data_IF_910952595495
#
_entry.id   IF_910952595495
#
_cell.length_a   1.000
_cell.length_b   1.000
_cell.length_c   1.000
_cell.angle_alpha   90.00
_cell.angle_beta   90.00
_cell.angle_gamma   90.00
#
_symmetry.space_group_name_H-M   'P 1'
#
loop_
_entity.id
_entity.type
_entity.pdbx_description
1 polymer ?
#
# COMPACT_ATOMS: atom_id res chain seq x y z
N UNK A 1 6.70 -13.76 21.63
CA UNK A 1 6.46 -12.84 21.04
C UNK A 1 6.25 -11.13 20.95
N UNK A 2 6.73 -10.86 19.92
CA UNK A 2 7.34 -9.44 19.47
C UNK A 2 6.47 -8.52 19.93
N UNK A 3 7.30 -7.70 20.62
CA UNK A 3 6.41 -6.39 21.42
C UNK A 3 6.61 -5.02 20.03
N UNK A 4 5.65 -4.64 19.78
CA UNK A 4 6.03 -3.01 18.76
C UNK A 4 5.80 -1.80 19.84
N UNK A 5 5.88 -1.77 21.02
CA UNK A 5 5.77 -0.63 21.91
C UNK A 5 6.90 0.74 21.74
N UNK A 6 8.06 -0.27 21.92
CA UNK A 6 9.16 0.76 21.63
C UNK A 6 9.22 1.29 19.97
N UNK A 7 9.05 0.50 19.22
CA UNK A 7 8.82 1.23 17.77
C UNK A 7 7.98 2.59 17.90
N UNK A 8 6.64 1.96 18.20
CA UNK A 8 5.45 2.87 18.05
C UNK A 8 5.95 3.82 18.60
N UNK A 9 6.36 4.28 19.98
CA UNK A 9 6.77 5.26 20.75
C UNK A 9 7.82 6.09 20.10
N UNK A 10 8.89 5.34 19.78
CA UNK A 10 9.45 6.20 18.60
C UNK A 10 9.12 6.73 17.28
N UNK A 11 8.46 5.76 16.91
CA UNK A 11 7.85 6.04 15.72
C UNK A 11 6.76 7.38 14.99
N UNK A 12 6.02 7.24 16.55
CA UNK A 12 4.84 8.24 16.31
C UNK A 12 3.99 8.39 14.90
N UNK A 13 3.27 7.24 14.84
CA UNK A 13 2.53 7.05 13.74
C UNK A 13 1.44 7.63 13.73
N UNK A 14 0.39 8.20 14.95
CA UNK A 14 -0.59 9.14 15.15
C UNK A 14 -0.05 10.43 15.13
N UNK A 15 1.29 10.95 15.78
CA UNK A 15 1.44 11.99 15.50
C UNK A 15 1.70 12.82 14.27
N UNK A 16 2.52 11.61 13.03
CA UNK A 16 2.34 11.91 11.91
C UNK A 16 0.98 11.80 11.64
N UNK A 17 0.10 11.23 11.61
CA UNK A 17 -1.36 10.87 11.20
C UNK A 17 -2.18 12.59 11.09
N UNK A 18 -2.02 12.78 12.09
CA UNK A 18 -2.89 14.12 12.54
C UNK A 18 -2.29 15.17 12.10
N UNK A 19 -0.50 15.38 11.81
CA UNK A 19 0.00 16.68 11.21
C UNK A 19 -0.17 15.97 9.68
N UNK A 20 -0.34 15.24 9.12
CA UNK A 20 -0.98 15.40 7.60
C UNK A 20 -2.33 15.18 7.44
N UNK A 21 -3.27 15.29 8.37
CA UNK A 21 -4.31 15.28 8.20
C UNK A 21 -4.59 17.36 8.18
N UNK A 22 -4.18 17.24 9.42
CA UNK A 22 -3.92 19.24 9.69
C UNK A 22 -3.34 20.00 7.83
N UNK A 23 -2.60 19.27 7.58
CA UNK A 23 -2.18 20.08 6.60
C UNK A 23 -2.78 19.71 5.04
N UNK A 24 -3.83 18.88 5.25
CA UNK A 24 -4.38 18.07 3.81
C UNK A 24 -5.63 19.43 3.98
N UNK A 25 -5.88 19.51 4.98
CA UNK A 25 -7.33 20.29 5.60
C UNK A 25 -7.11 21.85 5.69
N UNK A 26 -5.86 22.02 5.71
CA UNK A 26 -5.22 23.31 5.57
C UNK A 26 -5.48 24.10 3.87
N UNK A 27 -4.79 22.95 3.27
CA UNK A 27 -4.51 23.27 1.62
C UNK A 27 -5.97 22.95 0.63
N UNK A 28 -7.27 22.78 1.30
CA UNK A 28 -8.80 22.17 1.18
C UNK A 28 -8.58 21.20 0.44
N UNK A 29 -7.30 19.86 1.11
CA UNK A 29 -8.17 18.98 0.11
C UNK A 29 -8.51 17.61 1.43
N UNK A 30 -8.46 16.42 1.20
CA UNK A 30 -9.08 15.49 1.68
C UNK A 30 -8.09 14.59 2.22
N UNK A 31 -8.81 14.42 3.65
CA UNK A 31 -8.35 13.11 4.38
C UNK A 31 -9.37 11.92 4.82
N UNK A 32 -8.55 11.15 4.51
CA UNK A 32 -9.82 9.65 4.59
C UNK A 32 -8.78 8.89 5.64
N UNK A 33 -9.53 8.07 6.53
CA UNK A 33 -9.21 7.34 7.45
C UNK A 33 -9.77 6.13 7.30
N UNK A 34 -9.25 4.96 6.87
CA UNK A 34 -9.95 3.82 6.05
C UNK A 34 -9.97 2.67 7.54
N UNK A 35 -11.18 2.15 8.07
CA UNK A 35 -10.78 1.12 9.02
C UNK A 35 -9.97 -0.06 8.97
N UNK A 36 -9.80 -0.63 10.23
CA UNK A 36 -8.55 -1.12 9.97
C UNK A 36 -8.62 -2.75 9.48
N UNK A 37 -10.10 -2.80 10.34
CA UNK A 37 -10.73 -4.49 9.61
C UNK A 37 -10.83 -4.82 7.75
N UNK A 38 -10.57 -3.41 7.49
CA UNK A 38 -10.33 -3.67 5.67
C UNK A 38 -8.81 -4.36 5.23
N UNK A 39 -7.71 -4.60 6.30
CA UNK A 39 -6.92 -5.24 5.73
C UNK A 39 -6.01 -5.33 4.44
N UNK A 40 -6.41 -4.29 3.82
CA UNK A 40 -5.46 -4.26 2.47
C UNK A 40 -4.35 -4.61 2.41
N UNK A 41 -3.05 -4.60 3.34
CA UNK A 41 -2.11 -5.30 3.11
C UNK A 41 -2.16 -7.00 3.08
N UNK A 42 -3.42 -7.94 3.00
CA UNK A 42 -4.03 -9.22 3.24
C UNK A 42 -4.61 -9.63 2.02
N UNK A 43 -5.40 -8.43 1.34
CA UNK A 43 -6.43 -8.72 0.09
C UNK A 43 -5.63 -9.45 -0.84
N UNK A 44 -6.04 -9.69 -2.03
CA UNK A 44 -6.01 -10.49 -2.94
C UNK A 44 -7.43 -10.24 -4.04
N UNK A 45 -7.20 -8.77 -4.97
CA UNK A 45 -8.07 -8.55 -5.88
C UNK A 45 -8.76 -9.75 -6.86
N UNK A 46 -7.41 -10.68 -7.28
CA UNK A 46 -8.08 -11.30 -8.51
C UNK A 46 -8.38 -12.55 -8.32
N UNK A 47 -8.45 -12.88 -7.18
CA UNK A 47 -9.21 -14.14 -6.46
C UNK A 47 -10.18 -14.10 -5.42
N UNK A 48 -9.73 -12.41 -4.82
CA UNK A 48 -10.95 -11.81 -4.00
C UNK A 48 -11.10 -12.77 -2.37
N UNK A 49 -9.50 -12.94 -2.00
CA UNK A 49 -9.28 -13.99 -1.00
C UNK A 49 -8.53 -12.71 0.00
N UNK A 50 -8.31 -13.02 1.36
CA UNK A 50 -7.32 -12.71 1.87
C UNK A 50 -6.25 -13.66 2.69
N UNK A 51 -5.16 -12.99 1.39
CA UNK A 51 -4.56 -14.27 2.47
C UNK A 51 -2.99 -13.36 3.30
N UNK A 52 -2.66 -13.85 4.49
CA UNK A 52 -1.70 -13.36 5.37
C UNK A 52 -0.34 -13.21 4.63
N UNK A 53 0.24 -12.26 4.73
CA UNK A 53 1.99 -11.97 4.50
C UNK A 53 2.52 -11.85 5.54
N UNK A 54 4.04 -12.28 5.22
CA UNK A 54 4.96 -11.99 6.28
C UNK A 54 5.79 -10.73 6.20
N UNK A 55 6.60 -10.08 7.64
CA UNK A 55 6.52 -8.73 6.93
C UNK A 55 7.89 -8.50 6.58
N UNK A 56 8.41 -9.56 6.49
CA UNK A 56 9.50 -10.24 5.36
C UNK A 56 9.31 -10.17 3.58
N UNK A 57 8.12 -10.30 3.53
CA UNK A 57 7.91 -10.61 2.20
C UNK A 57 7.38 -8.81 1.24
N UNK A 58 8.73 -8.78 0.70
CA UNK A 58 8.63 -7.40 0.07
C UNK A 58 7.82 -7.05 -1.25
N UNK A 59 7.92 -8.44 -1.79
CA UNK A 59 6.61 -8.55 -2.65
C UNK A 59 5.99 -9.84 -2.45
N UNK A 60 4.89 -9.50 -2.96
CA UNK A 60 3.67 -10.52 -3.53
C UNK A 60 3.57 -11.04 -4.95
N UNK A 61 3.06 -12.18 -4.55
CA UNK A 61 2.55 -12.98 -6.06
C UNK A 61 0.98 -12.98 -5.60
N UNK A 62 0.02 -12.28 -6.90
CA UNK A 62 -1.67 -12.87 -6.77
C UNK A 62 -1.75 -14.06 -6.96
N UNK A 63 -2.68 -14.36 -7.03
CA UNK A 63 -3.72 -15.39 -7.72
C UNK A 63 -3.37 -15.98 -9.25
N UNK A 64 -3.78 -14.58 -9.79
CA UNK A 64 -3.33 -15.03 -11.39
C UNK A 64 -1.73 -15.48 -11.88
N UNK A 65 -0.95 -15.17 -10.77
CA UNK A 65 0.52 -14.80 -10.85
C UNK A 65 1.15 -13.79 -11.21
N UNK A 66 0.82 -12.79 -11.20
CA UNK A 66 1.33 -11.55 -11.18
C UNK A 66 2.02 -10.97 -10.08
N UNK A 67 2.93 -10.80 -10.09
CA UNK A 67 4.06 -10.04 -9.16
C UNK A 67 4.11 -8.81 -9.00
N UNK A 68 3.77 -8.08 -8.12
CA UNK A 68 3.71 -6.61 -7.39
C UNK A 68 4.24 -6.30 -6.14
N UNK A 69 5.06 -5.08 -5.85
CA UNK A 69 5.50 -4.49 -4.82
C UNK A 69 4.48 -4.60 -3.23
N UNK A 70 4.57 -5.11 -2.63
CA UNK A 70 3.55 -5.26 -1.61
C UNK A 70 2.97 -4.14 -1.02
N UNK A 71 4.11 -2.87 -0.49
CA UNK A 71 3.49 -1.58 -0.25
C UNK A 71 2.65 -0.87 -0.93
N UNK A 72 3.62 -0.83 -2.15
CA UNK A 72 2.72 -0.18 -3.38
C UNK A 72 1.20 -0.87 -3.34
N UNK A 73 1.36 -1.73 -3.82
CA UNK A 73 0.04 -3.17 -3.61
C UNK A 73 -1.09 -2.61 -2.70
N UNK A 74 -0.57 -2.58 -1.36
CA UNK A 74 -1.59 -2.49 -0.39
C UNK A 74 -2.05 -0.52 -0.19
N UNK A 75 -1.51 0.24 -0.98
CA UNK A 75 -1.51 1.62 -1.05
C UNK A 75 -2.33 1.52 -2.40
N UNK A 76 -2.36 0.56 -3.92
CA UNK A 76 -3.83 0.56 -4.58
C UNK A 76 -5.12 0.70 -3.80
N UNK A 77 -4.84 -1.23 -3.30
CA UNK A 77 -6.11 -1.35 -2.53
C UNK A 77 -6.87 -0.40 -1.20
N UNK A 78 -6.03 0.54 -0.84
CA UNK A 78 -6.45 1.67 -0.33
C UNK A 78 -6.75 2.83 -1.31
N UNK A 79 -6.26 3.03 -2.29
CA UNK A 79 -6.78 4.08 -3.42
C UNK A 79 -8.17 3.54 -4.08
N UNK A 80 -8.76 2.35 -3.78
CA UNK A 80 -9.98 1.37 -4.44
C UNK A 80 -10.27 1.46 -3.38
N UNK A 81 -10.42 1.78 -1.73
CA UNK A 81 -11.28 1.71 -0.93
C UNK A 81 -12.43 2.49 -1.46
N UNK A 82 -14.15 2.33 -1.18
CA UNK A 82 -15.10 3.13 -1.21
C UNK A 82 -15.93 3.31 0.03
N UNK A 83 -15.86 4.72 0.08
CA UNK A 83 -16.33 5.23 1.50
C UNK A 83 -17.95 5.41 1.17
N UNK A 84 -18.28 5.08 0.72
CA UNK A 84 -20.00 5.14 0.73
C UNK A 84 -20.25 3.43 1.41
N UNK A 85 -19.67 2.76 0.97
CA UNK A 85 -20.21 0.88 1.44
C UNK A 85 -18.97 0.54 2.44
N UNK A 86 -18.02 1.03 2.73
CA UNK A 86 -16.95 1.31 3.79
C UNK A 86 -16.27 -0.47 3.01
N UNK A 87 -16.47 -0.46 2.04
CA UNK A 87 -15.57 -1.83 1.34
C UNK A 87 -14.73 -1.23 0.25
N UNK A 88 -14.57 -2.70 -0.38
CA UNK A 88 -13.28 -2.54 -1.66
C UNK A 88 -14.34 -2.55 -3.04
N UNK A 89 -13.87 -1.77 -3.96
CA UNK A 89 -14.97 -0.93 -4.88
C UNK A 89 -13.90 -2.05 -5.85
N UNK A 90 -14.32 -3.51 -6.28
CA UNK A 90 -14.10 -4.39 -6.91
C UNK A 90 -13.87 -4.11 -8.68
N UNK A 91 -14.79 -2.97 -8.93
CA UNK A 91 -14.41 -2.54 -10.25
C UNK A 91 -13.71 -1.52 -10.46
N UNK A 92 -13.74 -0.93 -9.47
CA UNK A 92 -11.98 0.33 -9.07
C UNK A 92 -10.74 -0.64 -9.53
N UNK A 93 -10.51 -2.12 -8.77
CA UNK A 93 -9.39 -2.94 -8.25
C UNK A 93 -9.26 -2.87 -9.90
N UNK A 94 -10.44 -3.71 -10.81
CA UNK A 94 -10.45 -4.01 -11.92
C UNK A 94 -9.95 -3.36 -13.29
N UNK A 95 -10.30 -1.79 -13.32
CA UNK A 95 -10.48 -1.03 -14.06
C UNK A 95 -9.04 -0.02 -13.82
N UNK A 96 -8.42 0.44 -12.72
CA UNK A 96 -7.36 0.74 -12.42
C UNK A 96 -5.98 -0.12 -12.68
N UNK A 97 -6.46 -1.26 -11.84
CA UNK A 97 -4.89 -1.73 -12.09
C UNK A 97 -4.29 -2.05 -12.66
N UNK A 98 -3.94 -2.33 -13.89
CA UNK A 98 -3.25 -2.54 -15.14
C UNK A 98 -2.75 -0.91 -15.18
N UNK A 99 -3.53 -0.04 -15.06
CA UNK A 99 -2.86 1.65 -15.39
C UNK A 99 -1.79 2.29 -14.31
N UNK A 100 -2.57 1.61 -12.83
CA UNK A 100 -1.49 1.71 -11.65
C UNK A 100 -0.42 1.09 -12.11
N UNK A 101 -0.47 -0.45 -12.07
CA UNK A 101 0.74 -1.59 -12.16
C UNK A 101 1.90 -1.05 -13.25
N UNK A 102 1.69 -0.28 -14.60
CA UNK A 102 2.27 -0.19 -15.24
C UNK A 102 3.00 1.10 -14.69
N UNK A 103 2.46 2.30 -14.07
CA UNK A 103 3.64 3.43 -13.34
C UNK A 103 4.36 2.38 -12.49
N UNK A 104 3.86 1.98 -11.42
CA UNK A 104 4.91 0.84 -10.68
C UNK A 104 6.01 0.27 -11.32
N UNK A 105 5.72 -0.49 -12.47
CA UNK A 105 6.90 -0.88 -13.60
C UNK A 105 7.85 -0.02 -13.90
N UNK A 106 6.93 1.55 -14.08
CA UNK A 106 7.99 2.21 -14.47
C UNK A 106 8.83 3.05 -13.86
N UNK A 107 8.14 3.35 -12.61
CA UNK A 107 9.25 3.73 -11.22
C UNK A 107 9.87 2.90 -10.91
N UNK A 108 9.66 1.43 -10.77
CA UNK A 108 10.85 0.38 -10.30
C UNK A 108 11.93 0.56 -11.43
N UNK A 109 11.80 0.49 -12.58
CA UNK A 109 12.90 0.84 -13.63
C UNK A 109 13.68 1.75 -13.61
N UNK A 110 12.78 2.69 -13.03
CA UNK A 110 13.53 4.20 -13.03
C UNK A 110 14.49 4.63 -11.98
N UNK A 111 14.14 3.46 -10.68
CA UNK A 111 14.66 3.56 -9.61
C UNK A 111 15.88 2.62 -9.43
N UNK A 112 15.85 1.88 -10.42
CA UNK A 112 17.28 0.84 -10.38
C UNK A 112 18.39 1.35 -11.74
N UNK A 113 17.52 2.01 -12.80
CA UNK A 113 18.11 2.87 -13.73
C UNK A 113 18.89 4.03 -12.84
N UNK A 114 18.51 4.63 -12.02
CA UNK A 114 19.30 6.16 -11.56
C UNK A 114 19.93 5.20 -9.90
N UNK A 115 20.34 4.00 -9.73
CA UNK A 115 20.96 3.16 -8.76
C UNK A 115 20.08 4.01 -6.93
N UNK A 116 19.09 4.06 -7.00
CA UNK A 116 18.40 4.81 -6.23
C UNK A 116 18.16 3.56 -4.77
N UNK A 117 18.79 3.89 -3.61
CA UNK A 117 18.57 3.12 -2.55
C UNK A 117 17.36 3.44 -1.58
N UNK A 118 16.27 2.41 -1.87
CA UNK A 118 15.25 2.70 -1.54
C UNK A 118 14.93 1.56 -0.10
N UNK A 119 15.06 1.67 0.70
CA UNK A 119 14.99 0.55 2.23
C UNK A 119 13.99 -0.10 2.21
N UNK A 120 13.91 -1.06 2.67
CA UNK A 120 13.02 -1.76 3.13
C UNK A 120 11.84 -2.23 1.77
N UNK A 121 12.21 -2.05 0.50
CA UNK A 121 11.32 -2.08 -0.83
C UNK A 121 11.29 -3.48 -1.13
N UNK A 122 12.37 -4.06 -1.22
CA UNK A 122 13.07 -5.37 -1.77
C UNK A 122 13.25 -5.30 -3.48
N UNK A 123 13.42 -4.17 -3.84
CA UNK A 123 14.01 -3.57 -5.18
C UNK A 123 15.63 -3.92 -4.42
N UNK A 124 15.96 -4.61 -5.62
CA UNK A 124 17.96 -4.81 -5.91
C UNK A 124 17.77 -4.36 -7.23
N UNK A 125 19.14 -3.35 -6.94
CA UNK A 125 19.45 -2.70 -7.79
C UNK A 125 21.47 -3.81 -8.04
N UNK A 126 20.75 -4.17 -9.53
CA UNK A 126 21.98 -4.77 -9.83
C UNK A 126 23.19 -4.02 -10.00
#
# INVERSE_FOLDING_TARGET
KKRFGKSIKNRCPGGFQSNVEKKFKATGGTYIEVPNNYRASQYDHTADVYIKKKLSDRLFKLHDGTEVQRDWYSSFLLYCYDHMTHDIDKNKCNTKFEEQYNKEKALITWIKANKLKILNSGIKIA
#
